data_IF_991576988580
#
_entry.id   IF_991576988580
#
_cell.length_a   1.000
_cell.length_b   1.000
_cell.length_c   1.000
_cell.angle_alpha   90.00
_cell.angle_beta   90.00
_cell.angle_gamma   90.00
#
_symmetry.space_group_name_H-M   'P 1'
#
loop_
_entity.id
_entity.type
_entity.pdbx_description
1 polymer ?
#
# COMPACT_ATOMS: atom_id res chain seq x y z
N UNK A 1 4.82 -11.20 23.60
CA UNK A 1 5.41 -10.03 22.66
C UNK A 1 5.55 -10.27 21.43
N UNK A 2 5.97 -11.75 21.46
CA UNK A 2 6.61 -11.98 19.96
C UNK A 2 5.63 -12.49 18.93
N UNK A 3 4.52 -12.73 19.72
CA UNK A 3 3.16 -13.38 19.27
C UNK A 3 2.69 -11.67 18.59
N UNK A 4 2.67 -10.61 19.31
CA UNK A 4 2.22 -9.60 18.80
C UNK A 4 3.33 -9.07 17.51
N UNK A 5 4.12 -8.58 17.59
CA UNK A 5 5.13 -8.31 16.40
C UNK A 5 4.58 -9.64 15.22
N UNK A 6 4.47 -10.78 15.44
CA UNK A 6 4.40 -11.42 14.33
C UNK A 6 2.63 -11.21 13.84
N UNK A 7 1.83 -10.81 14.97
CA UNK A 7 0.76 -10.43 14.02
C UNK A 7 0.70 -9.25 13.33
N UNK A 8 1.65 -8.03 13.98
CA UNK A 8 1.83 -6.81 13.36
C UNK A 8 2.50 -7.03 11.45
N UNK A 9 3.63 -8.09 11.80
CA UNK A 9 4.42 -8.69 10.57
C UNK A 9 3.56 -8.92 9.38
N UNK A 10 2.04 -10.07 9.77
CA UNK A 10 1.34 -10.52 8.69
C UNK A 10 0.61 -9.59 8.20
N UNK A 11 -0.08 -8.51 9.35
CA UNK A 11 -0.79 -7.56 9.06
C UNK A 11 -0.65 -6.50 8.16
N UNK A 12 0.98 -6.30 8.29
CA UNK A 12 1.78 -5.74 7.24
C UNK A 12 1.81 -5.99 5.73
N UNK A 13 2.15 -7.07 5.95
CA UNK A 13 2.52 -8.36 4.64
C UNK A 13 0.93 -7.88 3.64
N UNK A 14 -0.01 -8.37 4.46
CA UNK A 14 -1.38 -8.32 3.55
C UNK A 14 -1.32 -6.70 3.25
N UNK A 15 -1.47 -5.77 4.20
CA UNK A 15 -1.51 -4.81 3.61
C UNK A 15 -0.60 -4.33 2.28
N UNK A 16 0.42 -4.76 2.11
CA UNK A 16 1.56 -4.25 1.20
C UNK A 16 1.35 -5.10 0.13
N UNK A 17 0.70 -6.51 -0.23
CA UNK A 17 0.42 -7.34 -1.02
C UNK A 17 -1.07 -6.51 -1.79
N UNK A 18 -2.19 -5.71 -0.95
CA UNK A 18 -3.24 -5.59 -1.49
C UNK A 18 -3.20 -4.13 -1.95
N UNK A 19 -1.98 -3.78 -1.42
CA UNK A 19 -1.48 -2.30 -1.34
C UNK A 19 -0.92 -2.66 -3.10
N UNK A 20 0.07 -3.27 -3.88
CA UNK A 20 0.66 -3.29 -4.80
C UNK A 20 -0.23 -3.53 -5.84
N UNK A 21 -1.09 -4.23 -5.49
CA UNK A 21 -2.51 -4.99 -6.48
C UNK A 21 -3.20 -3.86 -6.64
N UNK A 22 -3.66 -3.23 -5.55
CA UNK A 22 -4.74 -2.05 -5.88
C UNK A 22 -4.02 -1.33 -6.92
N UNK A 23 -3.10 -0.89 -6.65
CA UNK A 23 -1.95 0.36 -7.26
C UNK A 23 -2.13 0.03 -8.59
N UNK A 24 -1.30 -1.09 -8.79
CA UNK A 24 -1.17 -1.77 -10.62
C UNK A 24 -2.06 -1.95 -10.80
N UNK A 25 -3.09 -2.42 -10.81
CA UNK A 25 -4.31 -3.12 -11.36
C UNK A 25 -4.75 -1.53 -11.70
N UNK A 26 -4.15 -0.32 -12.02
CA UNK A 26 -4.83 1.35 -12.11
C UNK A 26 -6.80 1.14 -11.83
N UNK A 27 -7.28 0.58 -11.15
CA UNK A 27 -8.33 0.84 -11.40
C UNK A 27 -9.23 1.25 -10.30
N UNK A 28 -8.66 1.73 -9.04
CA UNK A 28 -8.86 2.35 -8.08
C UNK A 28 -7.85 3.90 -7.76
N UNK A 29 -8.67 4.98 -7.45
CA UNK A 29 -7.78 5.91 -6.96
C UNK A 29 -7.01 6.16 -5.78
N UNK A 30 -6.13 6.41 -5.63
CA UNK A 30 -5.31 6.40 -4.67
C UNK A 30 -5.83 7.04 -3.14
N UNK A 31 -6.44 7.91 -3.38
CA UNK A 31 -7.63 8.07 -2.19
C UNK A 31 -8.29 6.90 -1.92
N UNK A 32 -9.06 6.32 -2.91
CA UNK A 32 -9.81 4.95 -2.29
C UNK A 32 -9.08 4.24 -1.50
N UNK A 33 -7.53 3.76 -2.66
CA UNK A 33 -6.77 2.70 -1.90
C UNK A 33 -6.34 2.80 -0.44
N UNK A 34 -6.37 4.30 -0.36
CA UNK A 34 -5.60 4.69 0.99
C UNK A 34 -6.50 4.10 2.34
N UNK A 35 -7.90 4.57 2.23
CA UNK A 35 -8.95 4.41 2.63
C UNK A 35 -9.64 2.93 2.56
N UNK A 36 -9.84 2.58 1.88
CA UNK A 36 -9.92 0.88 2.36
C UNK A 36 -8.59 0.02 2.83
N UNK A 37 -7.65 0.89 3.35
CA UNK A 37 -5.73 0.30 3.63
C UNK A 37 -6.64 0.95 5.34
N UNK A 38 -7.20 1.83 5.53
CA UNK A 38 -7.50 2.23 6.87
C UNK A 38 -6.50 3.33 6.82
N UNK A 39 -6.26 3.72 6.02
CA UNK A 39 -5.15 5.02 6.47
C UNK A 39 -5.98 6.53 6.16
N UNK A 40 -6.06 7.46 7.17
CA UNK A 40 -7.02 8.62 7.31
C UNK A 40 -6.70 9.37 6.26
N UNK A 41 -5.55 9.51 5.36
CA UNK A 41 -4.90 10.34 4.84
C UNK A 41 -4.07 9.79 3.63
N UNK A 42 -4.52 10.17 2.47
CA UNK A 42 -3.92 9.44 1.28
C UNK A 42 -2.09 10.20 1.56
N UNK A 43 -1.92 11.08 2.11
CA UNK A 43 -0.48 11.05 2.38
C UNK A 43 0.08 10.08 3.14
N UNK A 44 -0.57 9.88 4.07
CA UNK A 44 0.31 8.18 4.89
C UNK A 44 0.39 7.48 3.93
N UNK A 45 -1.25 6.65 3.41
CA UNK A 45 -0.58 5.46 2.68
C UNK A 45 0.22 5.95 1.49
N UNK A 46 0.83 6.90 1.03
CA UNK A 46 2.19 7.33 0.02
C UNK A 46 3.17 7.43 0.57
N UNK A 47 3.55 7.54 1.86
CA UNK A 47 4.59 7.43 2.37
C UNK A 47 4.88 6.28 3.10
N UNK A 48 4.22 5.10 3.46
CA UNK A 48 4.40 3.83 3.36
C UNK A 48 4.18 3.10 2.39
N UNK A 49 3.45 2.99 1.19
CA UNK A 49 3.95 2.50 0.50
C UNK A 49 5.35 3.08 -0.55
N UNK A 50 6.18 4.07 -0.55
CA UNK A 50 7.42 4.10 -0.70
C UNK A 50 8.24 3.55 0.03
N UNK A 51 8.34 3.76 1.27
CA UNK A 51 8.72 2.87 2.42
C UNK A 51 8.27 1.49 2.50
N UNK A 52 7.58 0.92 1.86
CA UNK A 52 7.51 -0.87 1.20
C UNK A 52 8.23 -1.23 0.00
N UNK A 53 7.99 -0.30 -0.98
CA UNK A 53 8.35 -0.68 -2.30
C UNK A 53 9.82 0.35 -2.85
N UNK A 54 9.90 1.29 -2.12
CA UNK A 54 10.82 2.17 -2.48
C UNK A 54 10.47 3.01 -3.96
N UNK A 55 9.33 2.85 -4.20
CA UNK A 55 8.47 4.22 -5.50
C UNK A 55 7.55 4.11 -4.94
N UNK A 56 7.04 5.56 -5.40
CA UNK A 56 5.83 5.91 -4.88
C UNK A 56 4.50 5.49 -5.58
N UNK A 57 3.29 5.57 -5.12
CA UNK A 57 2.54 4.50 -5.32
C UNK A 57 2.15 4.98 -7.14
N UNK A 58 1.86 6.31 -7.37
CA UNK A 58 1.78 6.59 -9.15
C UNK A 58 3.00 6.20 -9.88
N UNK A 59 4.02 6.37 -9.52
CA UNK A 59 5.38 5.90 -10.40
C UNK A 59 5.30 3.95 -10.47
N UNK A 60 4.62 3.77 -9.53
CA UNK A 60 4.24 2.09 -9.79
C UNK A 60 3.28 1.67 -10.88
N UNK A 61 2.19 2.51 -10.43
CA UNK A 61 1.29 2.61 -11.96
C UNK A 61 1.78 2.47 -12.79
N UNK A 62 1.97 3.41 -12.77
CA UNK A 62 3.22 3.88 -14.78
C UNK A 62 3.81 3.23 -15.03
N UNK A 63 4.59 2.35 -13.93
CA UNK A 63 5.88 1.36 -14.44
C UNK A 63 4.97 -0.30 -14.91
N UNK A 64 3.65 0.03 -14.32
CA UNK A 64 3.04 -1.49 -14.67
C UNK A 64 2.23 -1.27 -15.68
N UNK A 65 2.20 -0.21 -16.37
CA UNK A 65 1.40 0.02 -17.36
C UNK A 65 1.95 -0.01 -18.92
N UNK A 66 3.05 -0.65 -18.65
CA UNK A 66 3.86 -0.83 -20.08
C UNK A 66 2.68 -2.24 -20.76
#
# INVERSE_FOLDING_TARGET
>A
HDKNASFQQVLDALRKKQAWHWVTSGHLPLAEISYRLGFRHTGNFTRAFKRWFAVAPLQARLSETY
#
